data_IF_191308892975
#
_entry.id   IF_191308892975
#
_cell.length_a   1.000
_cell.length_b   1.000
_cell.length_c   1.000
_cell.angle_alpha   90.00
_cell.angle_beta   90.00
_cell.angle_gamma   90.00
#
_symmetry.space_group_name_H-M   'P 1'
#
loop_
_entity.id
_entity.type
_entity.pdbx_description
1 polymer ?
#
# COMPACT_ATOMS: atom_id res chain seq x y z
N UNK A 1 -11.22 -10.30 -8.24
CA UNK A 1 -10.66 -9.23 -8.81
C UNK A 1 -9.30 -9.06 -8.42
N UNK A 2 -8.71 -10.46 -9.17
CA UNK A 2 -7.17 -10.20 -9.16
C UNK A 2 -6.92 -9.47 -10.15
N UNK A 3 -5.39 -8.57 -10.11
CA UNK A 3 -4.55 -8.78 -11.30
C UNK A 3 -3.65 -7.35 -11.03
N UNK A 4 -4.45 -5.87 -10.59
CA UNK A 4 -3.22 -4.51 -11.45
C UNK A 4 -2.61 -4.58 -10.08
N UNK A 5 -2.49 -5.00 -8.96
CA UNK A 5 -1.64 -4.88 -7.83
C UNK A 5 -0.82 -6.24 -7.27
N UNK A 6 -1.54 -7.39 -7.92
CA UNK A 6 -1.52 -8.63 -7.19
C UNK A 6 0.38 -8.93 -7.61
N UNK A 7 0.96 -8.13 -8.72
CA UNK A 7 2.39 -8.57 -8.98
C UNK A 7 3.28 -7.82 -8.04
N UNK A 8 2.80 -6.85 -7.75
CA UNK A 8 4.00 -6.00 -6.28
C UNK A 8 3.63 -7.03 -4.97
N UNK A 9 2.13 -8.03 -4.61
CA UNK A 9 2.76 -8.73 -3.95
C UNK A 9 3.71 -10.06 -4.14
N UNK A 10 3.77 -10.61 -5.39
CA UNK A 10 4.00 -11.77 -5.84
C UNK A 10 5.79 -11.09 -5.97
N UNK A 11 6.48 -9.89 -6.34
CA UNK A 11 7.89 -9.34 -6.35
C UNK A 11 8.11 -8.79 -4.82
N UNK A 12 7.35 -8.50 -3.56
CA UNK A 12 7.71 -8.12 -2.75
C UNK A 12 8.23 -9.73 -1.95
N UNK A 13 9.19 -8.87 -1.45
CA UNK A 13 9.86 -10.46 -0.08
C UNK A 13 9.15 -11.03 0.86
N UNK A 14 8.06 -10.28 1.66
CA UNK A 14 7.64 -10.08 2.75
C UNK A 14 6.20 -10.22 2.96
N UNK A 15 5.64 -11.26 3.97
CA UNK A 15 4.23 -10.63 3.86
C UNK A 15 3.91 -9.46 4.58
N UNK A 16 4.56 -8.26 5.00
CA UNK A 16 4.47 -7.36 5.46
C UNK A 16 4.91 -6.56 4.70
N UNK A 17 4.32 -4.74 4.32
CA UNK A 17 5.07 -3.86 3.92
C UNK A 17 4.79 -2.53 5.49
N UNK A 18 6.46 -2.47 5.38
CA UNK A 18 6.71 -1.34 6.58
C UNK A 18 6.26 0.04 6.08
N UNK A 19 5.68 0.45 7.36
CA UNK A 19 5.39 2.21 6.63
C UNK A 19 6.69 3.13 5.87
N UNK A 20 7.59 2.63 6.02
CA UNK A 20 9.07 3.50 5.97
C UNK A 20 9.44 2.61 4.57
N UNK A 21 8.57 1.83 4.31
CA UNK A 21 9.49 1.03 2.96
C UNK A 21 8.19 1.00 1.65
N UNK A 22 6.92 1.24 1.93
CA UNK A 22 5.71 1.58 1.30
C UNK A 22 6.25 2.12 -0.12
N UNK A 23 7.50 3.43 -0.20
CA UNK A 23 7.53 4.30 -1.14
C UNK A 23 8.17 3.01 -2.43
N UNK A 24 9.28 2.12 -1.67
CA UNK A 24 9.83 1.06 -2.49
C UNK A 24 8.76 -0.06 -3.05
N UNK A 25 7.87 -0.80 -1.87
CA UNK A 25 6.93 -1.44 -2.37
C UNK A 25 5.95 -1.22 -3.42
N UNK A 26 5.70 0.01 -3.55
CA UNK A 26 4.62 0.81 -4.13
C UNK A 26 5.79 1.66 -5.83
N UNK A 27 7.13 1.56 -6.21
CA UNK A 27 7.50 2.28 -7.22
C UNK A 27 7.86 3.62 -6.76
N UNK A 28 7.45 4.24 -5.92
CA UNK A 28 7.60 5.42 -5.91
C UNK A 28 5.85 6.29 -5.34
N UNK A 29 4.74 5.41 -5.73
CA UNK A 29 3.43 5.88 -5.86
C UNK A 29 3.02 6.56 -4.50
N UNK A 30 3.64 6.12 -3.21
CA UNK A 30 3.34 6.50 -1.75
C UNK A 30 4.21 6.87 -1.03
N UNK A 31 4.46 7.53 -0.72
CA UNK A 31 5.30 7.55 0.38
C UNK A 31 4.62 8.02 2.31
N UNK A 32 6.00 7.83 2.68
CA UNK A 32 5.58 7.20 4.22
C UNK A 32 4.77 8.07 4.53
N UNK A 33 5.28 9.80 4.02
CA UNK A 33 4.78 10.86 5.36
C UNK A 33 2.83 10.87 4.78
N UNK A 34 2.75 10.69 3.74
CA UNK A 34 1.40 10.50 2.93
C UNK A 34 0.76 9.62 3.90
N UNK A 35 1.13 8.26 4.27
CA UNK A 35 0.45 7.42 4.73
C UNK A 35 0.18 7.46 6.14
N UNK A 36 1.27 8.51 6.96
CA UNK A 36 1.08 8.74 8.55
C UNK A 36 -0.02 9.54 8.22
N UNK A 37 -0.26 10.70 7.55
CA UNK A 37 -1.24 11.10 7.93
C UNK A 37 -2.81 10.56 7.42
N UNK A 38 -2.67 9.42 6.23
CA UNK A 38 -3.75 8.99 6.22
C UNK A 38 -4.07 7.93 7.31
N UNK A 39 -3.04 7.38 8.04
CA UNK A 39 -3.54 6.70 9.44
C UNK A 39 -3.75 8.24 10.27
N UNK A 40 -3.50 8.70 10.48
CA UNK A 40 -3.96 9.42 11.67
C UNK A 40 -5.24 9.51 11.39
N UNK A 41 -5.83 10.07 9.60
CA UNK A 41 -7.36 10.44 9.49
C UNK A 41 -8.13 9.14 9.45
N UNK A 42 -7.43 7.67 9.88
CA UNK A 42 -8.28 6.61 9.64
C UNK A 42 -8.32 6.38 8.25
N UNK A 43 -8.09 6.81 7.03
CA UNK A 43 -7.78 6.59 5.94
C UNK A 43 -6.91 5.78 5.58
N UNK A 44 -5.98 5.19 5.95
CA UNK A 44 -4.92 4.23 5.81
C UNK A 44 -5.20 3.02 5.47
N UNK A 45 -4.21 2.21 4.97
CA UNK A 45 -3.94 0.54 4.29
C UNK A 45 -5.11 0.08 6.18
N UNK A 46 -6.07 -0.83 6.00
CA UNK A 46 -6.72 -1.54 6.88
C UNK A 46 -5.47 -2.23 7.83
N UNK A 47 -5.80 -2.83 8.94
CA UNK A 47 -4.88 -4.07 9.82
C UNK A 47 -3.51 -3.77 10.19
N UNK A 48 -3.11 -2.19 9.88
CA UNK A 48 -2.08 -1.88 10.85
C UNK A 48 -1.83 -2.51 11.84
N UNK A 49 -0.76 -2.82 12.03
CA UNK A 49 0.04 -3.18 13.33
C UNK A 49 1.11 -2.53 13.35
N UNK A 50 1.22 -2.11 15.01
CA UNK A 50 2.48 -1.53 15.58
C UNK A 50 3.87 -2.45 16.24
N UNK A 51 4.67 -2.40 16.07
CA UNK A 51 5.84 -3.27 15.92
C UNK A 51 6.86 -2.49 16.60
N UNK A 52 7.01 -2.18 18.06
CA UNK A 52 8.37 -1.85 18.10
C UNK A 52 7.87 -0.06 17.73
N UNK A 53 8.95 0.81 17.51
CA UNK A 53 8.80 2.38 16.48
C UNK A 53 8.10 1.78 15.25
N UNK A 54 7.69 0.87 14.67
CA UNK A 54 7.80 0.98 13.19
C UNK A 54 6.14 0.43 13.16
N UNK A 55 4.80 1.03 11.78
CA UNK A 55 4.06 0.69 11.41
C UNK A 55 4.40 -0.02 10.24
N UNK A 56 3.72 -1.47 10.09
CA UNK A 56 3.67 -2.10 9.02
C UNK A 56 2.34 -2.65 8.71
N UNK A 57 1.81 -3.10 7.19
CA UNK A 57 0.82 -3.28 7.12
C UNK A 57 0.76 -5.11 6.44
N UNK A 58 -0.04 -5.44 6.40
CA UNK A 58 -0.30 -7.11 5.19
C UNK A 58 -0.28 -6.71 4.29
N UNK A 59 0.70 -7.19 3.03
CA UNK A 59 0.72 -6.80 1.74
C UNK A 59 -0.68 -7.22 0.95
N UNK A 60 -1.26 -7.68 1.35
CA UNK A 60 -2.41 -8.14 1.08
C UNK A 60 -4.09 -6.81 1.47
N UNK A 61 -3.71 -6.36 2.75
CA UNK A 61 -4.43 -5.12 2.85
C UNK A 61 -4.30 -3.92 2.07
N UNK A 62 -3.06 -4.00 2.02
CA UNK A 62 -2.20 -2.84 1.38
C UNK A 62 -2.95 -2.96 -0.33
N UNK A 63 -2.51 -3.67 -1.12
CA UNK A 63 -3.16 -4.16 -2.07
C UNK A 63 -4.69 -3.97 -2.75
N UNK A 64 -5.37 -4.23 -1.71
CA UNK A 64 -6.73 -3.91 -1.65
C UNK A 64 -7.03 -2.46 -1.80
N UNK A 65 -6.19 -1.66 -0.67
CA UNK A 65 -6.58 -0.29 -0.38
C UNK A 65 -6.01 0.41 -1.71
N UNK A 66 -4.77 0.02 -2.40
CA UNK A 66 -4.31 0.70 -3.55
C UNK A 66 -5.46 0.69 -4.68
N UNK A 67 -6.06 -0.79 -4.77
CA UNK A 67 -7.41 -0.99 -5.28
C UNK A 67 -8.37 -0.53 -5.69
N UNK A 68 -8.77 0.27 -4.02
CA UNK A 68 -9.59 0.99 -4.07
C UNK A 68 -9.94 2.29 -4.38
N UNK A 69 -8.68 2.46 -4.54
CA UNK A 69 -8.20 3.96 -4.96
C UNK A 69 -7.62 4.29 -6.26
N UNK A 70 -7.39 3.11 -6.92
CA UNK A 70 -7.23 3.62 -8.43
C UNK A 70 -8.39 3.61 -9.19
N UNK A 71 -7.85 4.35 -10.19
CA UNK A 71 -8.50 4.69 -11.57
C UNK A 71 -8.37 4.61 -12.86
N UNK A 72 -8.73 3.63 -14.09
CA UNK A 72 -8.08 3.51 -15.27
C UNK A 72 -8.76 4.40 -15.99
N UNK A 73 -7.45 5.07 -15.92
CA UNK A 73 -7.66 5.98 -17.87
C UNK A 73 -7.53 5.74 -18.93
N UNK A 74 -8.77 6.12 -19.58
CA UNK A 74 -9.37 5.59 -20.84
C UNK A 74 -8.55 6.18 -21.62
N UNK A 75 -8.05 4.73 -23.03
CA UNK A 75 -6.98 5.03 -23.82
C UNK A 75 -7.86 6.54 -24.63
N UNK A 76 -6.28 7.03 -24.90
CA UNK A 76 -6.59 8.61 -25.97
C UNK A 76 -6.97 7.83 -27.62
N UNK A 77 -7.60 8.14 -27.83
CA UNK A 77 -8.11 8.22 -29.37
C UNK A 77 -7.53 8.93 -30.37
#
# INVERSE_FOLDING_TARGET
METLFQELADKWPSAFVARTEAEKFTGGLIGEKYLANLDSAGKGPAGRIRCGRKIVYPVSNFIQWLAERSEEIPARK
#
